data_IF_274194109665
#
_entry.id   IF_274194109665
#
_cell.length_a   1.000
_cell.length_b   1.000
_cell.length_c   1.000
_cell.angle_alpha   90.00
_cell.angle_beta   90.00
_cell.angle_gamma   90.00
#
_symmetry.space_group_name_H-M   'P 1'
#
loop_
_entity.id
_entity.type
_entity.pdbx_description
1 polymer ?
#
# COMPACT_ATOMS: atom_id res chain seq x y z
N UNK A 1 -44.92 -13.92 53.42
CA UNK A 1 -45.15 -12.92 51.92
C UNK A 1 -43.52 -12.62 51.87
N UNK A 2 -42.88 -13.58 50.43
CA UNK A 2 -42.66 -14.04 49.25
C UNK A 2 -42.01 -12.12 48.66
N UNK A 3 -40.91 -12.35 47.89
CA UNK A 3 -40.46 -13.49 47.16
C UNK A 3 -39.13 -12.74 46.83
N UNK A 4 -38.07 -13.88 46.08
CA UNK A 4 -36.71 -13.74 45.32
C UNK A 4 -36.26 -12.70 44.53
N UNK A 5 -35.36 -12.68 43.66
CA UNK A 5 -34.57 -12.34 42.80
C UNK A 5 -34.43 -12.99 41.45
N UNK A 6 -34.63 -12.56 40.45
CA UNK A 6 -34.55 -12.93 38.77
C UNK A 6 -33.46 -12.69 38.63
N UNK A 7 -32.90 -14.51 37.95
CA UNK A 7 -32.06 -14.77 37.42
C UNK A 7 -32.65 -14.93 35.88
N UNK A 8 -31.84 -14.37 35.26
CA UNK A 8 -32.48 -14.55 33.64
C UNK A 8 -31.32 -15.79 32.82
N UNK A 9 -31.26 -16.95 33.01
CA UNK A 9 -30.66 -17.62 32.36
C UNK A 9 -31.10 -17.81 30.90
N UNK A 10 -30.52 -17.61 29.58
CA UNK A 10 -30.76 -18.20 28.29
C UNK A 10 -30.47 -19.46 28.33
N UNK A 11 -31.55 -20.63 27.50
CA UNK A 11 -31.33 -21.95 27.77
C UNK A 11 -30.82 -22.66 26.67
N UNK A 12 -29.94 -23.17 26.14
CA UNK A 12 -29.73 -24.10 25.13
C UNK A 12 -30.50 -24.98 24.06
N UNK A 13 -30.84 -24.63 23.02
CA UNK A 13 -31.35 -25.64 21.86
C UNK A 13 -30.47 -26.45 21.35
N UNK A 14 -30.63 -27.83 22.31
CA UNK A 14 -30.37 -29.12 21.53
C UNK A 14 -31.97 -29.78 21.15
N UNK A 15 -31.43 -30.07 19.42
CA UNK A 15 -31.69 -31.62 18.85
C UNK A 15 -33.55 -31.64 18.78
N UNK A 16 -33.94 -31.33 17.44
CA UNK A 16 -34.76 -33.31 17.31
C UNK A 16 -34.40 -33.16 15.58
N UNK A 17 -33.76 -33.97 15.61
CA UNK A 17 -33.91 -35.36 14.20
C UNK A 17 -35.58 -35.62 14.64
N UNK A 18 -36.19 -35.40 13.54
CA UNK A 18 -37.81 -36.29 13.07
C UNK A 18 -37.56 -36.36 11.25
N UNK A 19 -37.45 -37.98 11.29
CA UNK A 19 -37.16 -38.37 9.99
C UNK A 19 -38.97 -37.99 9.37
N UNK A 20 -39.20 -37.74 8.39
CA UNK A 20 -40.07 -37.89 7.40
C UNK A 20 -40.12 -38.54 6.04
N UNK A 21 -40.19 -40.16 6.02
CA UNK A 21 -40.00 -40.92 5.29
C UNK A 21 -41.68 -40.74 4.57
N UNK A 22 -41.76 -40.91 3.57
CA UNK A 22 -43.00 -40.79 2.74
C UNK A 22 -43.49 -40.58 1.00
N UNK A 23 -42.99 -41.59 0.28
CA UNK A 23 -43.54 -41.73 -0.87
C UNK A 23 -43.54 -40.60 -2.46
N UNK A 24 -42.34 -41.71 -3.22
CA UNK A 24 -42.54 -42.33 -4.37
C UNK A 24 -44.35 -41.71 -4.95
N UNK A 25 -43.74 -41.26 -6.39
CA UNK A 25 -44.34 -40.83 -7.43
C UNK A 25 -42.99 -40.78 -8.52
N UNK A 26 -43.06 -42.08 -9.49
CA UNK A 26 -42.35 -42.00 -10.59
C UNK A 26 -43.19 -41.64 -11.83
N UNK A 27 -42.25 -40.45 -12.13
CA UNK A 27 -42.53 -39.88 -13.58
C UNK A 27 -41.21 -40.00 -14.50
N UNK A 28 -40.85 -41.35 -14.85
CA UNK A 28 -39.81 -41.05 -15.55
C UNK A 28 -39.46 -40.39 -16.88
N UNK A 29 -39.03 -39.01 -16.46
CA UNK A 29 -38.40 -38.63 -18.10
C UNK A 29 -36.48 -38.72 -18.52
N UNK A 30 -36.86 -39.90 -19.39
CA UNK A 30 -35.66 -40.43 -19.68
C UNK A 30 -35.16 -39.11 -20.87
N UNK A 31 -33.98 -39.01 -20.46
CA UNK A 31 -32.65 -38.81 -21.56
C UNK A 31 -32.74 -37.61 -21.88
N UNK A 32 -32.27 -36.27 -21.25
CA UNK A 32 -31.05 -35.90 -22.20
C UNK A 32 -29.58 -35.55 -21.49
N UNK A 33 -28.49 -36.51 -20.90
CA UNK A 33 -26.87 -35.91 -20.51
C UNK A 33 -26.61 -35.44 -21.40
N UNK A 34 -26.57 -34.16 -21.94
CA UNK A 34 -25.18 -33.67 -22.66
C UNK A 34 -24.09 -34.64 -22.56
N UNK A 35 -23.63 -35.64 -22.72
CA UNK A 35 -22.24 -36.37 -22.23
C UNK A 35 -21.61 -34.93 -23.61
N UNK A 36 -21.01 -34.45 -23.02
CA UNK A 36 -19.57 -33.45 -23.48
C UNK A 36 -18.99 -34.87 -23.73
N UNK A 37 -19.00 -35.55 -25.00
CA UNK A 37 -18.30 -36.81 -25.39
C UNK A 37 -16.77 -35.74 -25.97
N UNK A 38 -16.02 -35.52 -24.96
CA UNK A 38 -14.79 -35.85 -25.18
C UNK A 38 -13.99 -37.12 -26.89
N UNK A 39 -14.52 -36.37 -27.98
CA UNK A 39 -14.12 -36.61 -28.99
C UNK A 39 -12.76 -36.41 -28.73
N UNK A 40 -11.53 -37.78 -28.46
CA UNK A 40 -9.99 -37.43 -28.68
C UNK A 40 -9.98 -37.42 -30.63
N UNK A 41 -10.23 -36.05 -30.62
CA UNK A 41 -10.07 -35.55 -32.35
C UNK A 41 -8.31 -35.15 -31.54
N UNK A 42 -7.64 -35.98 -32.69
CA UNK A 42 -6.10 -35.33 -32.55
C UNK A 42 -6.43 -33.80 -33.19
N UNK A 43 -5.96 -32.44 -32.63
CA UNK A 43 -5.87 -31.28 -33.16
C UNK A 43 -4.53 -31.83 -34.41
N UNK A 44 -4.98 -31.49 -35.67
CA UNK A 44 -3.93 -31.79 -36.93
C UNK A 44 -3.05 -30.80 -36.86
N UNK A 45 -1.75 -31.07 -37.35
CA UNK A 45 -0.75 -30.03 -37.14
C UNK A 45 -0.93 -28.69 -37.62
N UNK A 46 -1.70 -28.42 -38.26
CA UNK A 46 -2.27 -27.37 -38.87
C UNK A 46 -2.91 -26.38 -38.04
N UNK A 47 -4.12 -27.12 -37.13
CA UNK A 47 -4.12 -26.18 -36.17
C UNK A 47 -3.56 -26.07 -35.01
N UNK A 48 -2.38 -26.77 -34.70
CA UNK A 48 -1.82 -26.45 -33.61
C UNK A 48 -0.43 -25.17 -34.33
N UNK A 49 -0.28 -25.18 -35.39
CA UNK A 49 0.08 -23.87 -36.27
C UNK A 49 -0.69 -22.83 -36.34
N UNK A 50 -2.20 -22.86 -36.45
CA UNK A 50 -2.81 -21.96 -36.27
C UNK A 50 -2.93 -21.00 -35.21
N UNK A 51 -2.86 -21.93 -33.84
CA UNK A 51 -3.33 -21.75 -32.67
C UNK A 51 -2.33 -21.07 -31.99
N UNK A 52 -1.33 -21.54 -32.18
CA UNK A 52 0.01 -20.54 -31.76
C UNK A 52 0.45 -19.53 -32.85
N UNK A 53 0.16 -19.45 -33.91
CA UNK A 53 0.39 -18.46 -34.23
C UNK A 53 -0.62 -16.87 -33.85
N UNK A 54 -2.13 -17.41 -33.79
CA UNK A 54 -2.74 -16.18 -33.47
C UNK A 54 -2.17 -15.96 -31.68
N UNK A 55 -1.95 -17.06 -31.47
CA UNK A 55 -1.15 -16.98 -29.46
C UNK A 55 -0.33 -15.72 -29.65
N UNK A 56 0.85 -16.06 -30.33
CA UNK A 56 2.02 -15.38 -30.68
C UNK A 56 1.61 -13.66 -30.86
N UNK A 57 0.69 -13.80 -31.63
CA UNK A 57 0.16 -12.63 -31.98
C UNK A 57 -0.58 -11.70 -30.93
N UNK A 58 -1.78 -12.60 -30.68
CA UNK A 58 -2.29 -11.83 -29.11
C UNK A 58 -1.50 -11.57 -27.87
N UNK A 59 -0.39 -12.20 -27.76
CA UNK A 59 0.46 -12.15 -26.81
C UNK A 59 1.42 -10.75 -27.36
N UNK A 60 1.97 -10.47 -28.29
CA UNK A 60 2.41 -9.31 -28.84
C UNK A 60 1.90 -8.25 -28.10
N UNK A 61 0.41 -7.93 -28.28
CA UNK A 61 -0.27 -7.09 -28.12
C UNK A 61 -0.31 -6.53 -26.72
N UNK A 62 -0.81 -7.96 -25.70
CA UNK A 62 -0.67 -7.62 -24.41
C UNK A 62 0.21 -7.31 -23.55
N UNK A 63 1.22 -7.75 -23.68
CA UNK A 63 2.37 -7.35 -22.79
C UNK A 63 2.64 -5.92 -22.83
N UNK A 64 2.75 -4.94 -23.79
CA UNK A 64 2.88 -3.54 -23.56
C UNK A 64 2.19 -3.21 -22.43
N UNK A 65 0.69 -3.19 -22.69
CA UNK A 65 -0.33 -2.70 -21.74
C UNK A 65 -0.81 -3.07 -20.24
N UNK A 66 0.13 -4.32 -20.33
CA UNK A 66 0.71 -4.94 -18.56
C UNK A 66 1.37 -3.85 -18.27
N UNK A 67 2.65 -3.93 -18.65
CA UNK A 67 3.79 -3.26 -18.36
C UNK A 67 2.98 -1.67 -17.76
N UNK A 68 2.58 -1.06 -18.73
CA UNK A 68 2.11 0.40 -18.43
C UNK A 68 1.32 0.41 -17.33
N UNK A 69 -0.12 -0.62 -17.27
CA UNK A 69 -0.57 -0.50 -16.29
C UNK A 69 0.36 -0.47 -14.40
N UNK A 70 0.82 -1.62 -14.72
CA UNK A 70 2.02 -1.59 -13.31
C UNK A 70 2.97 -0.43 -13.02
N UNK A 71 3.19 0.18 -14.08
CA UNK A 71 4.35 1.73 -13.76
C UNK A 71 3.30 2.62 -13.63
N UNK A 72 2.50 2.90 -14.29
CA UNK A 72 1.22 3.63 -13.86
C UNK A 72 0.67 3.64 -12.02
N UNK A 73 0.50 2.54 -11.89
CA UNK A 73 0.61 2.16 -10.23
C UNK A 73 1.48 2.34 -9.53
N UNK A 74 2.46 1.99 -9.98
CA UNK A 74 3.77 2.50 -9.11
C UNK A 74 3.87 3.77 -9.06
N UNK A 75 3.54 4.68 -9.94
CA UNK A 75 4.19 5.86 -10.13
C UNK A 75 2.91 6.61 -8.94
N UNK A 76 1.32 6.18 -8.90
CA UNK A 76 0.89 6.91 -8.22
C UNK A 76 1.45 6.52 -6.45
N UNK A 77 1.60 5.22 -6.56
CA UNK A 77 1.68 5.09 -5.04
C UNK A 77 3.04 6.06 -4.75
N UNK A 78 4.06 6.03 -5.62
CA UNK A 78 5.24 6.80 -5.54
C UNK A 78 4.77 8.81 -5.20
N UNK A 79 4.18 8.96 -5.87
CA UNK A 79 3.54 10.13 -5.72
C UNK A 79 2.67 10.77 -4.28
N UNK A 80 2.42 9.35 -3.95
CA UNK A 80 1.36 9.23 -2.64
C UNK A 80 2.55 8.93 -1.65
N UNK A 81 3.52 8.76 -1.44
CA UNK A 81 4.64 8.15 -0.62
C UNK A 81 5.31 9.28 0.00
N UNK A 82 5.80 10.14 -1.35
CA UNK A 82 6.50 11.62 -1.71
C UNK A 82 5.46 12.25 -0.84
N UNK A 83 4.12 13.20 -0.85
CA UNK A 83 3.30 13.76 -0.26
C UNK A 83 3.34 13.24 1.31
N UNK A 84 3.24 11.82 1.44
CA UNK A 84 3.36 11.64 3.09
C UNK A 84 4.23 12.08 3.34
N UNK A 85 5.71 11.65 2.87
CA UNK A 85 6.73 12.30 3.73
C UNK A 85 6.87 13.57 3.97
N UNK A 86 6.57 14.74 2.67
CA UNK A 86 6.77 16.38 2.77
C UNK A 86 5.67 16.77 3.53
N UNK A 87 3.90 16.32 3.71
CA UNK A 87 3.41 16.99 4.52
C UNK A 87 3.99 16.44 6.18
N UNK A 88 4.60 15.02 6.29
CA UNK A 88 5.42 14.91 7.88
C UNK A 88 6.40 15.88 8.16
N UNK A 89 7.17 16.21 7.32
CA UNK A 89 8.25 17.19 7.32
C UNK A 89 7.53 18.76 7.81
N UNK A 90 6.44 19.14 6.86
CA UNK A 90 6.17 20.27 6.88
C UNK A 90 5.52 20.36 8.10
N UNK A 91 4.72 19.76 9.13
CA UNK A 91 4.42 18.79 10.04
C UNK A 91 5.62 19.51 11.37
N UNK A 92 6.43 18.93 11.03
CA UNK A 92 7.28 18.91 12.30
C UNK A 92 8.08 19.93 12.28
N UNK A 93 8.01 20.77 10.83
CA UNK A 93 8.81 22.36 10.67
C UNK A 93 7.47 23.33 11.67
N UNK A 94 6.20 23.03 10.96
CA UNK A 94 5.03 23.72 11.49
C UNK A 94 5.19 23.44 13.34
N UNK A 95 5.30 22.28 13.67
CA UNK A 95 5.77 22.11 14.90
C UNK A 95 6.60 23.37 16.12
N UNK A 96 7.54 23.03 15.22
CA UNK A 96 9.00 23.55 15.61
C UNK A 96 8.61 25.39 15.51
N UNK A 97 7.57 25.90 14.31
CA UNK A 97 7.84 27.51 14.54
C UNK A 97 6.39 27.74 15.17
N UNK A 98 5.35 26.83 16.06
CA UNK A 98 4.60 27.03 17.10
C UNK A 98 5.18 27.47 18.02
N UNK A 99 6.43 26.70 18.05
CA UNK A 99 6.69 26.47 19.80
C UNK A 99 8.19 27.39 20.25
N UNK A 100 8.62 28.09 18.80
CA UNK A 100 9.92 29.04 18.69
C UNK A 100 10.75 27.84 19.19
N UNK A 101 10.94 26.28 18.48
CA UNK A 101 11.99 25.73 18.70
C UNK A 101 11.76 25.36 20.48
N UNK A 102 11.40 25.73 21.40
CA UNK A 102 10.95 25.33 22.54
C UNK A 102 11.00 24.27 23.10
N UNK A 103 10.14 23.54 22.39
CA UNK A 103 9.62 22.18 22.38
C UNK A 103 10.53 21.27 22.13
N UNK A 104 11.43 21.39 21.01
CA UNK A 104 12.40 20.58 20.36
C UNK A 104 13.68 20.04 21.88
N UNK A 105 13.74 18.95 21.67
CA UNK A 105 15.48 18.25 22.47
C UNK A 105 16.27 19.50 21.69
N UNK A 106 17.42 19.82 22.31
CA UNK A 106 18.38 20.96 22.19
C UNK A 106 19.07 19.95 20.83
N UNK A 107 18.95 18.84 21.10
CA UNK A 107 20.08 17.48 20.15
C UNK A 107 19.53 17.75 18.78
N UNK A 108 18.20 18.35 18.55
CA UNK A 108 17.00 17.67 17.49
C UNK A 108 17.21 19.08 16.72
N UNK A 109 17.26 20.71 17.42
CA UNK A 109 17.02 21.78 17.24
C UNK A 109 18.10 21.73 15.58
N UNK A 110 17.23 22.51 14.48
CA UNK A 110 18.52 23.06 13.44
C UNK A 110 18.03 24.60 13.07
N UNK A 111 19.00 25.10 12.87
CA UNK A 111 18.55 26.87 12.62
C UNK A 111 17.75 27.08 11.59
N UNK A 112 17.21 25.83 10.61
CA UNK A 112 15.98 25.89 9.66
C UNK A 112 14.45 25.61 10.39
N UNK A 113 14.74 25.01 11.38
CA UNK A 113 13.60 24.16 11.64
C UNK A 113 13.52 23.09 11.35
N UNK A 114 13.70 22.64 10.75
CA UNK A 114 13.50 20.97 9.54
C UNK A 114 14.25 19.69 10.28
N UNK A 115 13.72 18.81 10.26
CA UNK A 115 14.29 17.45 11.04
C UNK A 115 15.89 17.34 10.37
N UNK A 116 16.85 17.06 11.27
CA UNK A 116 18.15 16.77 11.07
C UNK A 116 18.38 15.35 10.04
N UNK A 117 17.18 14.65 10.35
CA UNK A 117 17.18 13.25 9.50
C UNK A 117 15.68 12.63 9.67
N UNK A 118 15.21 12.18 8.70
CA UNK A 118 13.95 11.62 8.34
C UNK A 118 13.44 10.35 9.40
N UNK A 119 14.14 10.07 10.41
CA UNK A 119 13.75 8.82 11.47
C UNK A 119 13.58 9.56 12.26
N UNK A 120 13.79 10.80 12.64
CA UNK A 120 12.92 11.39 13.64
C UNK A 120 11.43 11.80 13.55
N UNK A 121 11.11 11.65 12.33
CA UNK A 121 9.54 11.89 11.93
C UNK A 121 8.91 10.31 12.40
N UNK A 122 9.69 9.43 12.51
CA UNK A 122 9.06 8.24 13.00
C UNK A 122 9.28 7.27 14.20
N UNK A 123 10.41 7.76 14.84
CA UNK A 123 11.03 6.88 15.87
C UNK A 123 10.53 7.85 16.98
N UNK A 124 9.81 8.68 16.74
CA UNK A 124 9.60 10.11 17.62
C UNK A 124 10.18 10.66 18.90
N UNK A 125 10.27 11.55 19.18
CA UNK A 125 10.89 12.52 20.25
C UNK A 125 10.01 12.67 21.72
N UNK A 126 10.19 12.89 23.12
CA UNK A 126 9.36 13.43 23.71
C UNK A 126 9.46 15.15 23.94
N UNK A 127 8.59 16.03 23.44
CA UNK A 127 8.62 17.08 23.44
C UNK A 127 8.90 17.76 24.98
N UNK A 128 10.16 18.56 24.73
CA UNK A 128 10.51 19.56 26.03
C UNK A 128 9.17 19.94 26.80
N UNK A 129 9.48 19.56 28.56
CA UNK A 129 8.50 20.36 29.37
C UNK A 129 7.07 19.24 29.35
N UNK A 130 6.87 18.36 28.35
CA UNK A 130 5.89 17.15 28.53
C UNK A 130 6.18 16.36 29.59
N UNK A 131 5.24 16.05 30.71
CA UNK A 131 4.98 15.94 31.82
C UNK A 131 4.97 14.24 31.74
N UNK A 132 4.08 13.48 30.87
CA UNK A 132 3.62 12.65 30.90
C UNK A 132 4.49 11.69 29.88
N UNK A 133 6.06 12.56 29.45
CA UNK A 133 6.91 11.67 28.68
C UNK A 133 6.34 11.11 27.26
N UNK A 134 5.19 11.31 27.01
CA UNK A 134 4.79 10.87 25.62
C UNK A 134 5.63 11.34 24.20
N UNK A 135 6.00 10.34 23.73
CA UNK A 135 6.45 10.68 22.40
C UNK A 135 5.22 11.57 21.78
N UNK A 136 5.83 12.06 20.74
CA UNK A 136 4.95 13.04 18.75
C UNK A 136 5.46 11.96 17.69
N UNK A 137 4.57 11.68 17.10
CA UNK A 137 5.37 11.24 15.54
C UNK A 137 4.48 11.86 14.57
N UNK A 138 5.40 12.40 13.56
CA UNK A 138 4.84 12.82 12.13
C UNK A 138 4.58 11.85 11.46
N UNK A 139 5.09 11.14 10.97
CA UNK A 139 5.17 9.50 10.10
C UNK A 139 4.98 8.49 11.26
N UNK A 140 3.72 7.36 10.83
CA UNK A 140 3.96 6.14 11.50
C UNK A 140 5.03 5.03 11.29
N UNK A 141 5.55 5.38 9.64
CA UNK A 141 6.72 4.56 9.47
C UNK A 141 7.41 5.07 8.20
N UNK A 142 8.35 4.94 7.53
CA UNK A 142 8.78 5.40 6.20
C UNK A 142 8.04 4.48 5.42
N UNK A 143 7.75 5.06 4.37
CA UNK A 143 7.05 4.77 3.30
C UNK A 143 8.29 4.07 2.28
N UNK A 144 8.03 2.98 1.62
CA UNK A 144 9.18 2.29 0.50
C UNK A 144 8.94 2.89 -0.63
N UNK A 145 9.67 3.43 -1.07
CA UNK A 145 9.80 3.93 -2.84
C UNK A 145 9.88 2.74 -3.69
N UNK A 146 8.62 3.01 -4.41
CA UNK A 146 8.01 1.25 -5.14
C UNK A 146 8.99 1.30 -6.39
N UNK A 147 9.80 2.11 -6.64
CA UNK A 147 10.61 2.03 -7.92
C UNK A 147 11.98 1.57 -7.46
N UNK A 148 12.30 1.52 -6.45
CA UNK A 148 13.78 0.88 -5.62
C UNK A 148 13.47 -0.19 -4.64
N UNK A 149 11.92 -0.39 -4.58
CA UNK A 149 11.63 -1.56 -3.51
C UNK A 149 12.20 -1.09 -2.30
N UNK A 150 12.85 -0.70 -2.15
CA UNK A 150 13.81 0.46 -0.46
C UNK A 150 12.78 1.44 0.09
N UNK A 151 13.04 1.71 1.35
CA UNK A 151 12.74 3.15 2.16
C UNK A 151 13.85 4.20 1.83
N UNK A 152 14.78 4.27 0.85
CA UNK A 152 15.86 5.18 1.03
C UNK A 152 15.86 6.20 0.01
N UNK A 153 15.49 6.93 0.56
CA UNK A 153 14.78 8.55 -0.30
C UNK A 153 16.59 9.18 -0.54
N UNK A 154 16.33 9.87 -1.22
CA UNK A 154 17.51 11.12 -1.61
C UNK A 154 17.13 12.61 -1.03
N UNK A 155 17.63 12.89 -0.56
CA UNK A 155 17.25 14.05 0.77
C UNK A 155 17.89 15.61 -0.17
N UNK A 156 17.18 16.72 0.62
CA UNK A 156 17.73 17.31 -0.19
C UNK A 156 17.38 18.57 1.38
N UNK A 157 18.63 19.50 1.37
CA UNK A 157 18.46 20.51 2.66
C UNK A 157 17.75 21.85 2.23
N UNK A 158 17.77 22.90 3.41
CA UNK A 158 16.72 23.89 3.22
C UNK A 158 17.86 24.62 2.37
N UNK A 159 19.09 24.32 2.63
CA UNK A 159 20.22 25.46 2.10
C UNK A 159 20.76 25.11 0.62
N UNK A 160 20.14 24.19 0.08
CA UNK A 160 20.94 23.71 -1.44
C UNK A 160 19.85 23.71 -2.45
N UNK A 161 20.14 24.28 -3.69
CA UNK A 161 19.48 24.78 -4.69
C UNK A 161 18.44 23.71 -5.36
N UNK A 162 17.03 24.52 -6.13
CA UNK A 162 16.34 23.18 -5.62
C UNK A 162 16.39 22.23 -6.98
N UNK A 163 17.22 22.48 -7.88
CA UNK A 163 17.88 21.33 -8.87
C UNK A 163 19.11 20.99 -8.47
N UNK A 164 19.54 20.88 -7.24
CA UNK A 164 21.07 20.18 -6.60
C UNK A 164 20.52 18.47 -6.73
N UNK A 165 21.41 17.78 -6.85
CA UNK A 165 21.95 16.21 -7.06
C UNK A 165 22.57 15.96 -5.74
N UNK A 166 23.21 16.87 -5.27
CA UNK A 166 23.57 16.69 -3.72
C UNK A 166 23.02 17.73 -2.71
N UNK A 167 22.83 17.08 -1.42
CA UNK A 167 22.56 17.60 -0.36
C UNK A 167 23.70 17.74 0.54
N UNK A 168 23.85 18.98 1.38
CA UNK A 168 24.61 19.69 2.27
C UNK A 168 24.26 18.65 3.69
N UNK A 169 23.51 18.15 4.10
CA UNK A 169 23.48 16.94 4.79
C UNK A 169 22.56 17.64 6.16
N UNK A 170 22.78 18.90 6.19
CA UNK A 170 22.49 19.93 7.33
C UNK A 170 20.74 19.84 8.11
N UNK A 171 20.02 19.51 7.25
CA UNK A 171 18.48 18.82 7.51
C UNK A 171 17.56 18.41 6.40
N UNK A 172 16.70 18.09 6.44
CA UNK A 172 15.74 17.86 5.82
C UNK A 172 14.58 18.16 5.19
N UNK A 173 14.69 18.89 4.22
CA UNK A 173 14.13 20.05 3.57
C UNK A 173 12.60 19.44 2.84
N UNK A 174 13.11 18.75 1.57
CA UNK A 174 12.79 17.48 0.82
C UNK A 174 13.22 16.32 0.74
N UNK A 175 12.07 15.44 0.24
CA UNK A 175 12.95 13.72 -0.14
C UNK A 175 12.69 13.56 -1.88
N UNK A 176 12.98 12.97 -2.68
CA UNK A 176 12.62 12.40 -4.10
C UNK A 176 13.17 11.08 -4.14
N UNK A 177 12.85 10.23 -4.91
CA UNK A 177 13.21 9.24 -5.38
C UNK A 177 14.55 8.61 -5.60
N UNK A 178 15.30 7.88 -5.01
CA UNK A 178 16.95 7.46 -5.51
C UNK A 178 16.74 6.37 -6.94
N UNK A 179 15.51 6.39 -7.83
CA UNK A 179 15.62 6.01 -8.97
C UNK A 179 15.71 6.54 -10.29
N UNK A 180 16.66 6.06 -11.02
CA UNK A 180 17.08 6.86 -12.17
C UNK A 180 15.87 6.54 -13.16
N UNK A 181 15.34 5.69 -13.37
CA UNK A 181 14.32 5.41 -14.12
C UNK A 181 13.71 6.77 -14.80
N UNK A 182 13.32 6.97 -15.76
CA UNK A 182 11.88 8.04 -16.09
C UNK A 182 10.68 7.34 -16.27
N UNK A 183 9.84 8.77 -15.85
CA UNK A 183 8.28 8.15 -15.78
C UNK A 183 7.68 8.07 -17.26
N UNK A 184 6.71 7.91 -17.17
CA UNK A 184 5.70 7.88 -18.33
C UNK A 184 5.35 9.09 -19.06
N UNK A 185 5.51 10.60 -18.29
CA UNK A 185 5.61 11.27 -18.74
C UNK A 185 6.64 12.08 -19.23
N UNK A 186 8.05 11.68 -19.56
CA UNK A 186 9.20 11.41 -19.83
C UNK A 186 10.39 12.52 -18.19
N UNK A 187 9.56 13.26 -17.48
CA UNK A 187 10.38 13.41 -16.52
C UNK A 187 11.46 12.19 -15.65
N UNK A 188 12.29 12.14 -14.83
CA UNK A 188 13.11 11.51 -14.07
C UNK A 188 12.29 11.55 -12.26
N UNK A 189 12.28 9.88 -12.10
CA UNK A 189 11.99 9.86 -10.79
C UNK A 189 12.61 10.54 -9.52
N UNK A 190 13.81 10.68 -9.55
CA UNK A 190 14.58 11.37 -9.13
C UNK A 190 14.46 13.20 -9.07
N UNK A 191 13.80 13.55 -9.62
CA UNK A 191 13.13 14.80 -9.63
C UNK A 191 11.99 15.04 -9.63
N UNK A 192 11.16 13.81 -9.00
CA UNK A 192 9.51 14.18 -8.15
C UNK A 192 9.99 14.43 -6.64
#
# INVERSE_FOLDING_TARGET
MTSKPGQTAWPELRRRRSERNGEQGGRQAVGRRRRFGAAAVGSSLLEMIITLAILAVLTSAALPLARTAARSRQETELRRALREIRFAIDRYKEFNDQTGGQRLPAELRTPSGYPKKLEILYEGFVPAGNVDGKKVFFLRRLPIDPMTGKADWQIRSSADAPDSSLSSGDDVFDVRSRSTATALDGTRYNEW
#
